data_IF_258456955928
#
_entry.id   IF_258456955928
#
_cell.length_a   1.000
_cell.length_b   1.000
_cell.length_c   1.000
_cell.angle_alpha   90.00
_cell.angle_beta   90.00
_cell.angle_gamma   90.00
#
_symmetry.space_group_name_H-M   'P 1'
#
loop_
_entity.id
_entity.type
_entity.pdbx_description
1 polymer ?
#
# COMPACT_ATOMS: atom_id res chain seq x y z
N UNK A 1 -54.93 -0.32 -25.79
CA UNK A 1 -54.78 0.13 -24.74
C UNK A 1 -53.52 1.01 -25.73
N UNK A 2 -53.54 2.03 -25.30
CA UNK A 2 -51.79 2.99 -26.13
C UNK A 2 -50.86 2.53 -25.61
N UNK A 3 -49.67 2.62 -26.63
CA UNK A 3 -48.44 1.46 -25.96
C UNK A 3 -47.56 2.31 -25.10
N UNK A 4 -47.73 4.01 -24.51
CA UNK A 4 -47.70 4.83 -23.73
C UNK A 4 -48.24 4.36 -22.33
N UNK A 5 -49.52 4.02 -22.30
CA UNK A 5 -50.55 3.24 -21.15
C UNK A 5 -49.63 2.05 -20.48
N UNK A 6 -49.44 1.09 -21.66
CA UNK A 6 -48.71 -0.09 -21.40
C UNK A 6 -47.41 0.01 -20.60
N UNK A 7 -46.68 0.67 -21.27
CA UNK A 7 -45.17 1.37 -20.82
C UNK A 7 -45.08 2.09 -19.49
N UNK A 8 -46.14 3.33 -19.32
CA UNK A 8 -46.44 3.28 -17.84
C UNK A 8 -46.54 2.67 -16.87
N UNK A 9 -47.58 1.87 -17.19
CA UNK A 9 -48.19 0.93 -16.01
C UNK A 9 -46.92 -0.30 -16.38
N UNK A 10 -46.08 -0.34 -16.86
CA UNK A 10 -45.37 -1.53 -16.72
C UNK A 10 -43.66 -0.77 -15.89
N UNK A 11 -43.57 0.15 -15.95
CA UNK A 11 -42.24 1.24 -14.99
C UNK A 11 -42.88 1.28 -13.92
N UNK A 12 -44.31 1.47 -13.79
CA UNK A 12 -45.05 1.83 -12.12
C UNK A 12 -44.92 0.18 -11.38
N UNK A 13 -45.26 -0.71 -12.23
CA UNK A 13 -45.08 -1.85 -12.09
C UNK A 13 -43.95 -2.32 -11.21
N UNK A 14 -42.77 -1.70 -12.08
CA UNK A 14 -41.03 -2.52 -11.69
C UNK A 14 -41.00 -1.55 -10.56
N UNK A 15 -41.06 -0.20 -10.58
CA UNK A 15 -41.19 0.66 -9.11
C UNK A 15 -41.66 0.01 -8.03
N UNK A 16 -42.45 -0.09 -8.31
CA UNK A 16 -43.13 -0.93 -6.78
C UNK A 16 -42.93 -2.51 -6.36
N UNK A 17 -42.45 -3.13 -7.26
CA UNK A 17 -42.00 -4.09 -7.49
C UNK A 17 -40.38 -3.91 -6.82
N UNK A 18 -39.44 -3.47 -7.04
CA UNK A 18 -38.57 -2.91 -6.91
C UNK A 18 -38.25 -1.84 -5.56
N UNK A 19 -39.20 -1.01 -4.75
CA UNK A 19 -39.67 -1.10 -3.46
C UNK A 19 -40.11 -1.70 -2.69
N UNK A 20 -40.92 -3.11 -3.05
CA UNK A 20 -40.94 -3.82 -2.04
C UNK A 20 -39.93 -4.93 -1.57
N UNK A 21 -39.12 -5.10 -2.58
CA UNK A 21 -37.99 -5.91 -2.71
C UNK A 21 -36.94 -5.17 -1.52
N UNK A 22 -36.33 -4.14 -1.96
CA UNK A 22 -35.65 -3.05 -1.31
C UNK A 22 -36.38 -2.92 0.12
N UNK A 23 -37.69 -2.70 1.05
CA UNK A 23 -38.20 -2.76 1.67
C UNK A 23 -38.47 -4.60 2.57
N UNK A 24 -38.73 -5.27 1.76
CA UNK A 24 -38.05 -6.50 2.02
C UNK A 24 -36.91 -6.84 2.23
N UNK A 25 -35.71 -6.65 1.85
CA UNK A 25 -34.78 -6.33 2.02
C UNK A 25 -33.99 -6.02 2.79
N UNK A 26 -34.56 -4.70 3.35
CA UNK A 26 -34.42 -3.37 4.60
C UNK A 26 -34.80 -4.67 5.67
N UNK A 27 -36.03 -4.74 5.70
CA UNK A 27 -36.84 -5.44 7.30
C UNK A 27 -36.12 -6.91 7.50
N UNK A 28 -35.21 -8.02 6.88
CA UNK A 28 -34.76 -8.68 7.14
C UNK A 28 -33.01 -8.62 6.97
N UNK A 29 -32.50 -7.66 6.71
CA UNK A 29 -31.19 -7.08 6.97
C UNK A 29 -31.03 -6.40 8.40
N UNK A 30 -31.62 -5.26 8.40
CA UNK A 30 -31.93 -4.21 9.48
C UNK A 30 -31.30 -4.95 10.61
N UNK A 31 -32.38 -5.59 11.60
CA UNK A 31 -31.73 -6.75 12.55
C UNK A 31 -30.62 -6.93 12.86
N UNK A 32 -29.82 -7.43 11.74
CA UNK A 32 -28.56 -7.97 11.44
C UNK A 32 -27.51 -7.06 11.73
N UNK A 33 -27.96 -5.51 11.35
CA UNK A 33 -26.81 -4.42 11.43
C UNK A 33 -26.56 -4.30 12.68
N UNK A 34 -25.29 -4.12 12.99
CA UNK A 34 -24.70 -3.88 13.82
C UNK A 34 -24.85 -2.40 14.25
N UNK A 35 -24.64 -2.25 15.73
CA UNK A 35 -24.78 -0.85 16.01
C UNK A 35 -23.97 0.30 16.32
N UNK A 36 -24.30 1.19 15.45
CA UNK A 36 -23.24 2.57 15.39
C UNK A 36 -22.47 3.27 16.26
N UNK A 37 -23.42 3.01 17.55
CA UNK A 37 -22.55 3.76 18.67
C UNK A 37 -21.00 3.18 19.06
N UNK A 38 -20.81 1.80 18.36
CA UNK A 38 -19.44 1.02 18.73
C UNK A 38 -18.53 1.44 17.70
N UNK A 39 -18.72 2.49 17.04
CA UNK A 39 -17.99 3.42 16.04
C UNK A 39 -17.11 4.40 17.02
N UNK A 40 -17.77 5.13 18.02
CA UNK A 40 -17.33 6.19 18.54
C UNK A 40 -16.00 5.74 19.39
N UNK A 41 -16.21 4.62 19.63
CA UNK A 41 -15.02 3.41 20.82
C UNK A 41 -14.01 3.35 19.88
N UNK A 42 -13.41 4.07 19.59
CA UNK A 42 -11.72 4.13 18.84
C UNK A 42 -10.71 3.42 19.61
N UNK A 43 -10.67 2.12 19.99
CA UNK A 43 -9.38 2.15 20.98
C UNK A 43 -8.33 2.00 19.96
N UNK A 44 -7.05 2.74 20.71
CA UNK A 44 -5.66 3.14 20.63
C UNK A 44 -5.05 1.86 20.31
N UNK A 45 -4.84 0.89 19.31
CA UNK A 45 -3.87 0.01 19.34
C UNK A 45 -2.08 -0.17 19.39
N UNK A 46 -1.80 -0.67 20.15
CA UNK A 46 -0.11 -0.64 19.99
C UNK A 46 0.40 -1.57 19.53
N UNK A 47 1.24 -1.98 18.52
CA UNK A 47 1.59 -3.07 18.22
C UNK A 47 2.71 -3.54 19.01
N UNK A 48 3.24 -5.63 18.80
CA UNK A 48 3.73 -6.09 19.74
C UNK A 48 5.12 -5.88 19.11
N UNK A 49 6.04 -5.54 19.86
CA UNK A 49 7.36 -5.39 19.93
C UNK A 49 8.06 -6.90 20.56
N UNK A 50 9.60 -7.16 19.46
CA UNK A 50 9.91 -8.30 19.52
C UNK A 50 11.18 -7.57 20.22
N UNK A 51 12.11 -7.79 20.96
CA UNK A 51 13.82 -7.65 21.43
C UNK A 51 14.17 -8.74 21.57
N UNK A 52 15.78 -9.01 21.38
CA UNK A 52 16.67 -9.26 21.77
C UNK A 52 17.23 -9.50 23.17
N UNK A 53 17.74 -10.45 23.83
CA UNK A 53 17.88 -9.90 24.87
C UNK A 53 19.20 -9.21 25.61
N UNK A 54 19.26 -8.28 24.39
CA UNK A 54 20.34 -7.31 24.80
C UNK A 54 19.33 -5.70 24.03
N UNK A 55 18.42 -6.07 24.06
CA UNK A 55 17.61 -4.55 24.14
C UNK A 55 17.52 -4.06 22.71
N UNK A 56 18.05 -4.49 22.20
CA UNK A 56 17.98 -4.67 20.60
C UNK A 56 16.42 -4.92 19.85
N UNK A 57 16.04 -3.96 19.00
CA UNK A 57 14.89 -3.98 18.72
C UNK A 57 14.36 -5.31 17.41
N UNK A 58 14.12 -6.06 17.31
CA UNK A 58 13.71 -7.29 16.09
C UNK A 58 12.98 -7.22 14.72
N UNK A 59 11.94 -6.77 15.76
CA UNK A 59 10.74 -6.87 14.70
C UNK A 59 9.50 -5.89 15.23
N UNK A 60 8.74 -5.45 15.00
CA UNK A 60 7.24 -5.12 15.45
C UNK A 60 6.28 -5.66 14.43
N UNK A 61 5.06 -5.78 15.30
CA UNK A 61 4.08 -6.72 14.33
C UNK A 61 2.98 -6.41 15.12
N UNK A 62 1.62 -6.04 13.96
CA UNK A 62 0.50 -5.33 14.39
C UNK A 62 0.01 -3.93 13.73
N UNK A 63 -1.17 -3.07 13.75
CA UNK A 63 -0.71 -1.98 12.59
C UNK A 63 -0.94 -0.65 13.63
N UNK A 64 -0.06 0.09 13.02
CA UNK A 64 0.72 1.50 13.67
C UNK A 64 -0.65 2.58 13.44
N UNK A 65 -1.28 2.18 14.50
CA UNK A 65 -2.41 3.44 15.26
C UNK A 65 -1.89 4.65 15.99
N UNK A 66 -2.36 5.40 15.77
CA UNK A 66 -1.16 6.68 16.41
C UNK A 66 -2.73 7.39 16.87
N UNK A 67 -2.76 8.72 17.86
CA UNK A 67 -3.61 9.03 18.71
C UNK A 67 -4.06 9.33 17.49
N UNK A 68 -5.63 8.91 17.51
CA UNK A 68 -6.72 9.35 16.56
C UNK A 68 -7.31 11.35 17.03
N UNK A 69 -7.06 11.86 15.87
CA UNK A 69 -7.38 13.14 15.38
C UNK A 69 -8.28 13.63 15.34
N UNK A 70 -9.00 14.23 16.23
CA UNK A 70 -9.90 15.49 16.30
C UNK A 70 -10.18 15.80 14.36
N UNK A 71 -11.08 16.13 14.05
CA UNK A 71 -11.26 15.95 12.69
C UNK A 71 -11.67 17.95 12.49
N UNK A 72 -11.64 18.97 14.21
CA UNK A 72 -10.87 20.13 14.08
C UNK A 72 -9.81 20.31 13.55
N UNK A 73 -8.83 19.65 14.61
CA UNK A 73 -6.99 19.49 13.98
C UNK A 73 -6.61 19.06 12.37
N UNK A 74 -7.33 18.54 11.53
CA UNK A 74 -7.23 18.61 10.94
C UNK A 74 -6.91 19.55 9.73
N UNK A 75 -6.04 19.89 9.36
CA UNK A 75 -6.08 20.96 8.13
C UNK A 75 -6.91 20.64 6.85
N UNK A 76 -7.96 21.91 6.51
CA UNK A 76 -8.59 22.07 5.69
C UNK A 76 -7.81 21.61 4.31
N UNK A 77 -6.96 21.84 3.62
CA UNK A 77 -6.57 20.98 2.14
C UNK A 77 -6.57 19.51 2.41
N UNK A 78 -6.13 18.87 3.43
CA UNK A 78 -5.71 17.87 4.04
C UNK A 78 -7.09 16.59 3.83
N UNK A 79 -7.94 17.45 4.34
CA UNK A 79 -10.19 17.28 4.37
C UNK A 79 -10.17 17.16 2.48
N UNK A 80 -9.74 18.25 2.05
CA UNK A 80 -10.23 18.38 0.60
C UNK A 80 -9.83 17.05 -0.19
N UNK A 81 -8.33 17.10 -0.40
CA UNK A 81 -7.55 15.86 -0.71
C UNK A 81 -8.03 14.73 -0.82
N UNK A 82 -9.16 14.57 0.46
CA UNK A 82 -9.72 13.13 0.47
C UNK A 82 -11.00 13.20 -0.25
N UNK A 83 -11.86 13.97 0.24
CA UNK A 83 -13.07 14.79 -0.90
C UNK A 83 -12.55 14.78 -2.19
N UNK A 84 -11.57 15.39 -2.93
CA UNK A 84 -11.29 15.30 -3.71
C UNK A 84 -11.31 14.12 -4.78
N UNK A 85 -10.22 13.35 -3.80
CA UNK A 85 -9.71 11.32 -4.07
C UNK A 85 -10.60 10.67 -4.36
N UNK A 86 -11.81 11.09 -3.57
CA UNK A 86 -13.04 9.60 -3.28
C UNK A 86 -14.27 9.84 -3.00
N UNK A 87 -15.08 11.45 -2.66
CA UNK A 87 -16.07 11.36 -2.23
C UNK A 87 -16.34 13.46 -2.45
N UNK A 88 -16.03 14.17 -4.06
CA UNK A 88 -16.49 15.25 -3.93
C UNK A 88 -17.59 15.98 -3.53
N UNK A 89 -19.04 14.66 -3.45
CA UNK A 89 -19.73 15.56 -2.95
C UNK A 89 -20.83 14.93 -1.80
N UNK A 90 -19.62 14.85 -0.79
CA UNK A 90 -19.91 13.88 0.57
C UNK A 90 -21.03 15.07 1.13
N UNK A 91 -20.91 16.39 1.02
CA UNK A 91 -21.99 16.77 1.98
C UNK A 91 -23.29 16.98 1.69
N UNK A 92 -23.34 16.75 -0.17
CA UNK A 92 -24.63 16.65 -0.59
C UNK A 92 -25.58 15.18 -0.59
N UNK A 93 -24.90 14.74 0.14
CA UNK A 93 -25.90 12.98 -0.79
C UNK A 93 -25.96 12.39 1.39
N UNK A 94 -26.74 11.61 1.00
CA UNK A 94 -26.90 11.08 2.57
C UNK A 94 -26.43 9.39 2.38
N UNK A 95 -25.36 9.13 3.05
CA UNK A 95 -24.53 7.54 2.76
C UNK A 95 -24.50 7.43 1.16
N UNK A 96 -24.93 7.50 0.35
CA UNK A 96 -25.20 7.17 -0.80
C UNK A 96 -25.33 8.28 -1.70
N UNK A 97 -24.47 8.17 -3.14
CA UNK A 97 -24.56 9.14 -3.68
C UNK A 97 -25.46 8.22 -5.26
N UNK A 98 -26.34 8.32 -5.09
CA UNK A 98 -27.05 7.87 -6.71
C UNK A 98 -26.72 8.51 -8.15
N UNK A 99 -26.33 9.79 -8.01
CA UNK A 99 -25.65 10.26 -9.03
C UNK A 99 -24.14 9.35 -9.90
N UNK A 100 -23.77 9.17 -8.46
CA UNK A 100 -22.36 8.24 -8.79
C UNK A 100 -22.63 7.07 -9.20
N UNK A 101 -23.66 6.18 -8.52
CA UNK A 101 -23.81 5.27 -8.63
C UNK A 101 -24.72 4.78 -10.14
N UNK A 102 -25.32 5.81 -10.53
CA UNK A 102 -25.90 5.75 -12.01
C UNK A 102 -24.67 5.95 -12.83
N UNK A 103 -24.14 7.37 -12.78
CA UNK A 103 -22.46 7.00 -13.82
C UNK A 103 -21.07 5.90 -13.70
N UNK A 104 -22.07 5.32 -12.32
CA UNK A 104 -20.83 3.86 -12.57
C UNK A 104 -21.33 2.89 -13.33
N UNK A 105 -22.92 2.76 -13.17
CA UNK A 105 -23.55 1.78 -13.88
C UNK A 105 -23.52 2.13 -15.67
N UNK A 106 -23.76 3.39 -15.90
CA UNK A 106 -24.10 3.75 -17.59
C UNK A 106 -22.27 2.94 -17.91
N UNK A 107 -21.18 3.57 -17.01
CA UNK A 107 -20.10 2.49 -17.57
C UNK A 107 -19.54 1.69 -17.37
N UNK A 108 -20.35 1.12 -17.01
CA UNK A 108 -20.45 -0.75 -16.96
C UNK A 108 -20.98 -1.37 -17.93
N UNK A 109 -21.84 -0.74 -18.24
CA UNK A 109 -22.70 -1.33 -19.50
C UNK A 109 -22.20 -0.06 -20.84
N UNK A 110 -21.62 0.72 -20.69
CA UNK A 110 -20.68 1.28 -21.93
C UNK A 110 -19.50 0.59 -22.33
N UNK A 111 -18.57 0.12 -21.14
CA UNK A 111 -17.40 0.44 -21.21
C UNK A 111 -16.87 -1.27 -20.78
N UNK A 112 -18.00 -2.31 -20.16
CA UNK A 112 -17.67 -3.63 -19.83
C UNK A 112 -17.26 -3.17 -18.79
N UNK A 113 -16.56 -2.11 -17.91
CA UNK A 113 -15.98 -2.08 -16.67
C UNK A 113 -15.91 -0.74 -15.88
N UNK A 114 -16.24 -0.76 -14.34
CA UNK A 114 -16.59 -0.05 -13.73
C UNK A 114 -14.87 1.08 -13.56
N UNK A 115 -15.28 2.41 -14.56
CA UNK A 115 -13.85 3.14 -13.90
C UNK A 115 -13.62 4.24 -12.95
N UNK A 116 -14.91 4.69 -12.55
CA UNK A 116 -15.03 5.10 -11.48
C UNK A 116 -15.58 4.78 -10.20
N UNK A 117 -15.08 5.57 -9.19
CA UNK A 117 -15.34 5.10 -7.94
C UNK A 117 -17.08 5.98 -7.57
N UNK A 118 -17.84 4.51 -7.19
CA UNK A 118 -19.43 4.40 -7.12
C UNK A 118 -19.50 4.40 -5.39
N UNK A 119 -18.42 4.34 -4.59
CA UNK A 119 -18.67 4.15 -3.02
C UNK A 119 -18.19 5.40 -2.78
N UNK A 120 -19.24 5.63 -1.42
CA UNK A 120 -18.85 7.19 -0.34
C UNK A 120 -17.88 6.87 0.50
N UNK A 121 -17.58 8.13 1.13
CA UNK A 121 -17.17 7.72 2.40
C UNK A 121 -17.54 7.18 3.16
N UNK A 122 -19.36 7.55 3.48
CA UNK A 122 -20.32 6.41 4.36
C UNK A 122 -19.74 5.19 4.56
N UNK A 123 -20.26 4.43 2.92
CA UNK A 123 -20.09 3.31 2.48
C UNK A 123 -18.63 2.88 2.37
N UNK A 124 -17.39 3.58 3.19
CA UNK A 124 -16.16 3.08 3.07
C UNK A 124 -16.70 2.51 4.71
N UNK A 125 -16.60 3.86 5.71
CA UNK A 125 -17.28 3.01 7.09
C UNK A 125 -17.63 2.77 7.25
N UNK A 126 -18.49 1.84 6.65
CA UNK A 126 -19.57 0.88 7.22
C UNK A 126 -18.94 -0.63 6.48
N UNK A 127 -17.97 0.05 5.45
CA UNK A 127 -17.13 -1.39 5.08
C UNK A 127 -16.24 -2.13 5.89
N UNK A 128 -15.58 -1.08 6.52
CA UNK A 128 -14.00 -0.95 7.57
C UNK A 128 -14.44 -1.02 8.66
N UNK A 129 -15.40 -1.06 9.39
CA UNK A 129 -15.69 -1.16 10.74
C UNK A 129 -16.61 -2.45 10.38
N UNK A 130 -17.47 -2.72 10.24
CA UNK A 130 -18.88 -4.01 10.43
C UNK A 130 -18.29 -4.97 9.46
N UNK A 131 -17.49 -4.77 8.20
CA UNK A 131 -18.05 -6.14 7.33
C UNK A 131 -16.60 -6.78 7.06
N UNK A 132 -16.75 -8.31 7.26
CA UNK A 132 -15.64 -8.99 6.78
C UNK A 132 -15.27 -8.85 5.47
N UNK A 133 -14.33 -9.70 4.98
CA UNK A 133 -13.98 -9.57 3.90
C UNK A 133 -14.26 -10.65 2.55
N UNK A 134 -15.46 -10.99 3.36
CA UNK A 134 -15.98 -11.75 2.63
C UNK A 134 -16.57 -11.61 1.33
N UNK A 135 -16.35 -11.92 0.35
CA UNK A 135 -17.29 -11.04 -1.49
C UNK A 135 -18.85 -11.67 -2.29
N UNK A 136 -19.74 -11.81 -0.98
CA UNK A 136 -20.91 -11.58 -1.49
C UNK A 136 -21.96 -10.42 -2.13
N UNK A 137 -22.77 -10.63 -2.89
CA UNK A 137 -23.35 -9.70 -3.22
C UNK A 137 -24.36 -9.23 -2.61
N UNK A 138 -24.69 -10.05 -1.16
CA UNK A 138 -25.20 -9.47 0.24
C UNK A 138 -24.33 -8.41 1.04
N UNK A 139 -23.49 -8.48 0.90
CA UNK A 139 -22.33 -7.87 1.49
C UNK A 139 -22.35 -5.93 0.79
N UNK A 140 -22.36 -5.85 -0.38
CA UNK A 140 -22.81 -4.55 -1.34
C UNK A 140 -24.09 -3.74 -0.47
N UNK A 141 -24.91 -4.55 -0.82
CA UNK A 141 -26.76 -4.38 -0.14
C UNK A 141 -26.24 -3.97 1.55
N UNK A 142 -25.68 -5.04 2.41
CA UNK A 142 -25.52 -4.40 4.12
C UNK A 142 -24.25 -3.17 3.73
N UNK A 143 -23.60 -3.19 2.82
CA UNK A 143 -22.97 -1.38 3.09
C UNK A 143 -23.84 -0.52 2.77
N UNK A 144 -24.70 -0.53 2.01
CA UNK A 144 -25.86 0.94 1.49
C UNK A 144 -26.60 1.16 2.77
N UNK A 145 -27.06 -0.11 3.40
CA UNK A 145 -28.12 -0.23 4.81
C UNK A 145 -27.14 0.81 5.41
N UNK A 146 -26.56 0.08 5.84
CA UNK A 146 -25.06 0.61 7.10
C UNK A 146 -24.77 1.88 7.00
N UNK A 147 -24.34 2.39 5.72
CA UNK A 147 -24.36 3.88 5.26
C UNK A 147 -25.39 4.84 5.54
N UNK A 148 -26.76 4.20 5.35
CA UNK A 148 -27.62 5.21 5.77
C UNK A 148 -28.01 5.17 7.07
N UNK A 149 -27.43 4.17 7.94
CA UNK A 149 -27.60 3.74 9.19
C UNK A 149 -26.97 5.36 9.62
N UNK A 150 -25.69 4.69 9.83
CA UNK A 150 -24.61 5.62 10.04
C UNK A 150 -25.07 7.23 9.78
N UNK A 151 -25.47 7.59 8.80
CA UNK A 151 -25.57 9.14 8.56
C UNK A 151 -26.98 9.44 9.28
N UNK A 152 -27.84 8.89 9.79
CA UNK A 152 -28.95 9.01 10.35
C UNK A 152 -28.68 9.39 11.73
N UNK A 153 -27.58 8.35 12.35
CA UNK A 153 -27.20 8.59 13.87
C UNK A 153 -26.00 9.25 14.23
N UNK A 154 -25.21 9.50 12.83
CA UNK A 154 -23.43 10.33 13.10
C UNK A 154 -23.98 11.55 12.06
N UNK A 155 -23.01 12.86 12.22
CA UNK A 155 -23.09 14.10 11.59
C UNK A 155 -21.89 13.51 10.18
N UNK A 156 -22.11 14.57 9.11
CA UNK A 156 -21.04 14.39 8.66
C UNK A 156 -19.23 14.46 8.70
N UNK A 157 -18.93 15.56 9.58
CA UNK A 157 -17.92 15.41 10.39
C UNK A 157 -17.31 14.58 11.49
N UNK A 158 -17.96 14.05 12.44
CA UNK A 158 -18.40 12.61 13.04
C UNK A 158 -17.66 11.64 11.92
N UNK A 159 -18.40 11.11 10.98
CA UNK A 159 -18.09 10.15 9.50
C UNK A 159 -17.05 10.45 8.88
N UNK A 160 -16.29 11.86 8.62
CA UNK A 160 -15.42 12.15 8.10
C UNK A 160 -14.08 11.43 8.93
N UNK A 161 -14.52 12.10 10.34
CA UNK A 161 -13.41 11.72 11.26
C UNK A 161 -13.37 10.32 11.74
N UNK A 162 -13.72 9.56 11.16
CA UNK A 162 -14.13 8.07 11.66
C UNK A 162 -13.37 7.91 10.59
N UNK A 163 -13.58 7.82 8.98
CA UNK A 163 -12.94 7.04 8.09
C UNK A 163 -11.53 7.75 8.14
N UNK A 164 -11.20 9.09 8.17
CA UNK A 164 -9.69 9.52 8.88
C UNK A 164 -8.74 8.58 9.33
N UNK A 165 -9.52 8.63 10.15
CA UNK A 165 -8.37 7.60 11.26
C UNK A 165 -8.84 6.12 11.55
N UNK A 166 -9.16 5.39 10.66
CA UNK A 166 -9.27 4.28 10.69
C UNK A 166 -9.03 3.59 9.34
N UNK A 167 -8.67 4.60 7.93
CA UNK A 167 -9.06 4.32 6.95
C UNK A 167 -6.87 3.22 6.67
N UNK A 168 -7.22 2.46 6.02
CA UNK A 168 -5.78 1.67 5.86
C UNK A 168 -4.90 2.57 4.45
N UNK A 169 -3.86 3.06 4.63
CA UNK A 169 -3.13 3.83 3.97
C UNK A 169 -1.62 3.27 3.77
N UNK A 170 -1.70 2.00 3.91
CA UNK A 170 -0.47 0.71 3.19
C UNK A 170 0.79 1.08 4.54
N UNK A 171 1.66 0.35 4.21
CA UNK A 171 2.74 0.56 5.41
C UNK A 171 2.78 0.27 6.97
N UNK A 172 1.64 -0.71 7.14
CA UNK A 172 0.73 -0.72 8.08
C UNK A 172 0.49 0.34 8.66
N UNK A 173 -0.35 1.78 8.54
CA UNK A 173 -0.32 2.96 8.48
C UNK A 173 -1.94 2.74 8.80
N UNK A 174 -2.38 3.00 9.63
CA UNK A 174 -4.23 2.94 10.09
C UNK A 174 -4.44 4.79 10.72
N UNK A 175 -4.86 5.24 9.62
CA UNK A 175 -5.66 6.50 9.68
C UNK A 175 -4.76 7.59 9.40
N UNK A 176 -4.70 8.52 8.87
CA UNK A 176 -3.59 9.73 8.23
C UNK A 176 -2.82 10.32 9.32
N UNK A 177 -2.47 10.53 10.58
CA UNK A 177 -1.46 10.97 11.44
C UNK A 177 -0.47 9.65 11.63
N UNK A 178 -0.86 8.44 11.67
CA UNK A 178 0.00 7.45 11.15
C UNK A 178 0.20 7.64 9.58
N UNK A 179 -0.32 7.39 9.23
CA UNK A 179 0.80 7.79 7.59
C UNK A 179 1.33 8.95 7.26
N UNK A 180 1.16 10.08 8.32
CA UNK A 180 1.88 11.50 8.19
C UNK A 180 3.30 11.44 8.45
N UNK A 181 2.99 10.37 9.84
CA UNK A 181 4.37 10.05 10.23
C UNK A 181 4.74 8.96 9.98
N UNK A 182 4.50 7.86 9.00
CA UNK A 182 5.14 7.04 8.41
C UNK A 182 5.65 7.13 6.86
N UNK A 183 5.11 8.22 6.20
CA UNK A 183 5.64 8.77 4.98
C UNK A 183 6.62 9.59 5.21
N UNK A 184 6.46 10.55 5.70
CA UNK A 184 6.94 11.75 6.22
C UNK A 184 7.68 12.31 7.29
N UNK A 185 7.24 11.52 8.26
CA UNK A 185 8.04 11.53 9.88
C UNK A 185 7.28 13.16 10.33
N UNK A 186 6.15 13.77 9.73
CA UNK A 186 5.78 14.74 10.33
C UNK A 186 4.18 14.72 11.51
N UNK A 187 3.45 15.28 12.00
CA UNK A 187 2.13 14.95 11.79
C UNK A 187 0.65 15.73 11.16
N UNK A 188 -0.40 15.51 10.96
CA UNK A 188 -1.06 15.75 9.88
C UNK A 188 -1.53 17.21 9.77
N UNK A 189 -0.95 17.77 10.73
CA UNK A 189 -1.19 19.30 10.68
C UNK A 189 0.13 20.25 9.86
N UNK A 190 1.04 19.22 9.38
CA UNK A 190 2.43 19.81 9.05
C UNK A 190 2.45 19.31 7.43
N UNK A 191 1.13 18.35 7.23
CA UNK A 191 1.49 18.23 6.10
C UNK A 191 1.23 19.43 4.42
N UNK A 192 2.16 19.34 3.75
CA UNK A 192 2.19 20.22 2.45
C UNK A 192 0.48 19.66 1.59
N UNK A 193 0.40 20.70 0.42
CA UNK A 193 -1.42 20.36 -0.42
C UNK A 193 -0.35 18.81 -1.17
N UNK A 194 0.57 18.93 -1.69
CA UNK A 194 1.89 18.03 -2.49
C UNK A 194 1.71 16.31 -1.12
N UNK A 195 1.86 16.70 0.35
CA UNK A 195 2.06 15.35 0.62
C UNK A 195 0.49 14.67 1.37
N UNK A 196 -0.58 15.61 1.53
CA UNK A 196 -2.10 15.39 1.85
C UNK A 196 -2.52 14.72 0.36
N UNK A 197 -2.16 15.43 -0.88
CA UNK A 197 -2.78 14.94 -2.06
C UNK A 197 -1.92 13.07 -2.39
N UNK A 198 -0.76 13.06 -1.76
CA UNK A 198 -0.03 11.82 -2.00
C UNK A 198 -0.75 11.07 -1.12
N UNK A 199 -1.38 10.99 -0.24
CA UNK A 199 -1.83 10.02 1.13
C UNK A 199 -3.35 9.72 0.58
N UNK A 200 -4.09 10.95 0.49
CA UNK A 200 -5.48 10.63 -0.21
C UNK A 200 -5.17 9.76 -1.57
N UNK A 201 -4.25 9.54 -2.03
CA UNK A 201 -4.31 8.58 -3.37
C UNK A 201 -4.12 7.02 -2.88
N UNK A 202 -3.47 7.06 -1.58
CA UNK A 202 -3.10 5.47 -0.85
C UNK A 202 -4.66 4.91 -1.03
N UNK A 203 -5.81 5.25 -0.51
CA UNK A 203 -7.23 4.63 0.02
C UNK A 203 -7.45 3.21 -1.33
N UNK A 204 -7.41 4.12 -2.49
CA UNK A 204 -7.44 3.18 -3.90
C UNK A 204 -6.95 2.12 -4.38
N UNK A 205 -5.71 1.85 -3.28
CA UNK A 205 -4.91 0.47 -4.08
C UNK A 205 -3.38 1.28 -3.15
N UNK A 206 -3.41 1.03 -1.70
CA UNK A 206 -2.20 1.10 -1.04
C UNK A 206 -0.69 0.79 -1.68
N UNK A 207 -0.59 -0.36 -2.28
CA UNK A 207 0.11 -1.43 -2.41
C UNK A 207 0.88 -0.60 -3.66
N UNK A 208 0.15 -0.02 -4.58
CA UNK A 208 0.85 0.19 -5.94
C UNK A 208 1.02 1.39 -6.27
N UNK A 209 0.00 2.19 -5.16
CA UNK A 209 0.29 4.06 -5.51
C UNK A 209 1.28 4.04 -4.07
N UNK A 210 1.95 3.42 -3.28
CA UNK A 210 2.62 3.35 -2.65
C UNK A 210 4.09 4.34 -3.10
N UNK A 211 4.22 4.98 -2.41
CA UNK A 211 5.29 6.45 -2.70
C UNK A 211 6.49 5.76 -2.92
N UNK A 212 6.60 4.66 -1.85
CA UNK A 212 8.28 4.30 -0.82
C UNK A 212 8.75 3.30 -2.27
N UNK A 213 7.68 2.41 -2.54
CA UNK A 213 7.86 1.32 -3.81
C UNK A 213 7.98 1.75 -5.04
N UNK A 214 6.74 2.66 -5.40
CA UNK A 214 6.36 3.14 -6.63
C UNK A 214 6.23 4.82 -6.49
N UNK A 215 7.34 5.22 -6.68
CA UNK A 215 6.95 6.96 -7.21
C UNK A 215 6.45 7.28 -7.73
N UNK A 216 6.78 6.67 -9.44
CA UNK A 216 6.10 7.59 -10.56
C UNK A 216 5.13 7.18 -10.90
N UNK A 217 4.22 5.85 -10.12
CA UNK A 217 2.99 5.79 -10.54
C UNK A 217 2.06 6.77 -9.19
N UNK A 218 2.85 6.30 -7.77
CA UNK A 218 2.34 7.41 -6.95
C UNK A 218 2.28 8.75 -7.72
N UNK A 219 3.11 9.62 -7.85
CA UNK A 219 2.99 10.70 -8.55
C UNK A 219 2.11 10.83 -9.06
N UNK A 220 1.52 9.92 -10.39
CA UNK A 220 0.64 10.07 -11.81
C UNK A 220 -0.86 10.13 -10.83
N UNK A 221 -0.72 9.67 -9.37
CA UNK A 221 -1.91 9.84 -8.93
C UNK A 221 -2.15 10.88 -7.95
N UNK A 222 -1.28 11.13 -7.35
CA UNK A 222 -1.33 12.40 -6.73
C UNK A 222 -1.25 13.76 -7.29
N UNK A 223 -1.13 13.84 -8.66
CA UNK A 223 -1.31 15.01 -9.63
C UNK A 223 -2.91 14.82 -10.27
N UNK A 224 -2.97 13.79 -10.76
CA UNK A 224 -4.60 13.95 -10.72
C UNK A 224 -5.70 14.24 -9.53
N UNK A 225 -5.21 13.97 -8.17
CA UNK A 225 -6.03 14.55 -7.76
C UNK A 225 -5.72 15.81 -7.29
N UNK A 226 -4.56 16.38 -7.60
CA UNK A 226 -4.28 17.77 -7.49
C UNK A 226 -5.05 18.90 -8.22
N UNK A 227 -5.00 18.09 -9.49
CA UNK A 227 -6.23 18.45 -10.53
C UNK A 227 -7.49 18.78 -9.92
N UNK A 228 -8.10 17.52 -9.27
CA UNK A 228 -9.65 17.51 -9.12
C UNK A 228 -9.60 18.10 -7.81
N UNK A 229 -8.46 19.00 -7.36
CA UNK A 229 -8.40 19.89 -5.99
C UNK A 229 -8.72 20.89 -6.84
N UNK A 230 -8.44 21.32 -7.67
CA UNK A 230 -8.33 22.70 -8.58
C UNK A 230 -9.34 22.90 -9.23
N UNK A 231 -10.09 21.34 -9.86
CA UNK A 231 -11.27 21.68 -10.66
C UNK A 231 -12.40 22.16 -9.43
N UNK A 232 -12.47 21.41 -8.40
CA UNK A 232 -13.58 21.66 -7.22
C UNK A 232 -13.53 22.80 -7.00
N UNK A 233 -11.96 24.10 -6.83
CA UNK A 233 -11.79 25.40 -6.39
C UNK A 233 -10.86 25.13 -4.67
N UNK A 234 -10.53 23.73 -4.19
CA UNK A 234 -10.11 24.00 -3.34
C UNK A 234 -8.48 24.32 -3.35
N UNK A 235 -8.12 24.14 -4.10
CA UNK A 235 -7.05 24.93 -4.53
C UNK A 235 -6.85 26.21 -5.59
N UNK A 236 -6.12 27.13 -5.43
CA UNK A 236 -5.94 28.03 -6.59
C UNK A 236 -4.52 27.59 -8.04
N UNK A 237 -4.92 28.14 -8.51
CA UNK A 237 -3.90 27.57 -9.86
C UNK A 237 -2.59 27.65 -9.48
N UNK A 238 -2.45 28.83 -8.61
CA UNK A 238 -0.68 29.01 -8.48
C UNK A 238 -0.49 27.37 -7.43
N UNK A 239 -0.85 27.78 -6.60
CA UNK A 239 -1.24 26.13 -5.55
C UNK A 239 -0.92 24.71 -6.27
N UNK A 240 -1.79 24.86 -7.73
CA UNK A 240 -1.52 23.27 -8.15
C UNK A 240 -0.50 23.67 -9.01
N UNK A 241 0.01 24.35 -9.49
CA UNK A 241 1.00 24.52 -10.68
C UNK A 241 2.44 24.07 -9.39
N UNK A 242 2.64 24.56 -7.70
CA UNK A 242 3.85 24.46 -7.16
C UNK A 242 3.80 23.00 -6.81
N UNK A 243 2.36 22.41 -6.28
CA UNK A 243 1.89 21.13 -5.60
C UNK A 243 2.57 19.87 -6.80
N UNK A 244 2.74 20.32 -8.11
CA UNK A 244 2.53 19.20 -8.92
C UNK A 244 4.29 19.49 -9.17
N UNK A 245 4.48 20.56 -9.25
CA UNK A 245 5.71 20.71 -9.72
C UNK A 245 7.38 19.99 -8.31
N UNK A 246 6.37 19.85 -7.56
CA UNK A 246 6.92 19.40 -6.14
C UNK A 246 7.45 17.74 -6.24
N UNK A 247 8.75 17.24 -6.14
CA UNK A 247 8.99 16.07 -5.94
C UNK A 247 8.57 14.91 -4.67
N UNK A 248 8.47 13.93 -5.55
CA UNK A 248 8.06 12.61 -4.50
C UNK A 248 9.11 12.80 -2.79
N UNK A 249 8.87 12.79 -1.88
CA UNK A 249 9.60 12.86 -0.76
C UNK A 249 9.49 12.26 -0.26
N UNK A 250 8.53 11.19 -0.07
CA UNK A 250 8.54 10.31 0.71
C UNK A 250 9.21 9.04 1.44
N UNK A 251 9.49 8.64 2.65
CA UNK A 251 10.38 7.80 2.77
C UNK A 251 9.34 6.85 4.13
N UNK A 252 10.21 6.10 3.91
CA UNK A 252 9.66 5.15 5.37
C UNK A 252 10.52 6.21 6.94
N UNK A 253 9.84 6.48 7.81
CA UNK A 253 10.18 6.58 8.88
C UNK A 253 9.50 6.25 10.11
N UNK A 254 8.63 5.09 9.92
CA UNK A 254 8.51 4.11 10.91
C UNK A 254 9.57 3.70 11.87
N UNK A 255 9.38 3.10 13.26
CA UNK A 255 10.50 2.13 14.03
C UNK A 255 11.16 1.19 12.80
N UNK A 256 12.16 1.16 13.13
CA UNK A 256 13.24 0.13 12.15
C UNK A 256 13.84 -0.81 12.88
N UNK A 257 14.21 -1.82 12.51
CA UNK A 257 15.05 -2.69 13.60
C UNK A 257 16.41 -2.34 13.66
N UNK A 258 16.69 -2.78 15.11
CA UNK A 258 18.08 -2.07 15.35
C UNK A 258 18.80 -3.55 15.01
N UNK A 259 18.20 -4.94 14.71
CA UNK A 259 18.69 -6.05 14.77
C UNK A 259 17.93 -6.92 13.70
N UNK A 260 18.82 -7.90 12.25
CA UNK A 260 17.73 -8.17 11.46
C UNK A 260 17.51 -9.85 11.81
N UNK A 261 16.87 -10.24 12.74
CA UNK A 261 16.68 -11.39 12.50
C UNK A 261 14.83 -11.71 12.40
N UNK A 262 14.77 -12.07 11.04
CA UNK A 262 13.53 -12.06 10.81
C UNK A 262 12.18 -13.31 10.95
N UNK A 263 13.23 -14.57 10.41
CA UNK A 263 13.50 -16.12 11.45
C UNK A 263 12.76 -16.15 12.77
N UNK A 264 13.55 -15.56 13.37
CA UNK A 264 13.41 -15.64 15.18
C UNK A 264 12.49 -14.77 15.01
N UNK A 265 12.15 -13.43 14.52
CA UNK A 265 11.07 -12.94 15.36
C UNK A 265 10.10 -13.75 14.80
N UNK A 266 9.57 -14.15 14.12
CA UNK A 266 8.49 -14.90 13.30
C UNK A 266 8.23 -16.36 14.00
N UNK A 267 9.00 -16.99 14.40
CA UNK A 267 9.00 -17.93 15.43
C UNK A 267 8.45 -17.19 16.97
N UNK A 268 8.69 -16.27 17.36
CA UNK A 268 8.36 -15.97 18.17
C UNK A 268 7.17 -15.08 18.43
N UNK A 269 6.60 -14.61 17.58
CA UNK A 269 5.56 -14.18 17.14
C UNK A 269 4.46 -15.50 17.03
N UNK A 270 4.72 -16.35 16.54
CA UNK A 270 3.84 -17.73 16.50
C UNK A 270 3.49 -18.58 17.57
N UNK A 271 4.60 -18.19 18.61
CA UNK A 271 4.33 -18.71 20.25
C UNK A 271 3.63 -18.16 20.84
N UNK A 272 3.92 -16.93 20.78
CA UNK A 272 3.03 -15.45 21.65
C UNK A 272 1.89 -15.80 21.08
N UNK A 273 1.78 -16.20 19.82
CA UNK A 273 0.11 -16.17 19.66
C UNK A 273 -0.81 -17.38 20.07
N UNK A 274 -0.16 -18.11 20.01
CA UNK A 274 -0.79 -19.51 20.83
C UNK A 274 -0.79 -19.26 22.13
N UNK A 275 -0.11 -18.18 22.63
CA UNK A 275 -0.79 -18.35 24.23
C UNK A 275 -1.79 -16.91 24.28
N UNK A 276 -1.19 -15.90 24.05
CA UNK A 276 -2.09 -14.25 23.98
C UNK A 276 -2.98 -14.16 23.02
N UNK A 277 -3.38 -15.14 22.13
CA UNK A 277 -4.11 -15.72 20.76
C UNK A 277 -4.16 -14.01 20.38
N UNK A 278 -5.46 -13.28 19.33
CA UNK A 278 -4.96 -12.02 18.75
C UNK A 278 -4.91 -10.60 19.31
N UNK A 279 -5.03 -10.61 20.56
CA UNK A 279 -4.69 -9.34 21.50
C UNK A 279 -3.32 -9.04 21.33
N UNK A 280 -2.32 -10.29 20.83
CA UNK A 280 -1.35 -10.10 20.91
C UNK A 280 -0.52 -8.54 19.86
N UNK A 281 -1.64 -8.62 19.00
CA UNK A 281 -1.36 -7.32 18.31
C UNK A 281 -1.62 -5.68 17.87
N UNK A 282 -2.66 -6.04 19.26
CA UNK A 282 -3.61 -4.37 19.59
C UNK A 282 -2.74 -3.67 21.27
N UNK A 283 -2.44 -4.99 21.72
CA UNK A 283 -2.73 -4.56 23.52
C UNK A 283 -1.01 -4.01 23.62
N UNK A 284 -0.31 -3.37 22.93
CA UNK A 284 1.59 -3.03 23.59
C UNK A 284 2.37 -4.18 24.02
N UNK A 285 2.20 -5.59 23.63
CA UNK A 285 3.25 -6.11 24.53
C UNK A 285 4.60 -5.51 23.64
N UNK A 286 5.82 -6.09 24.76
CA UNK A 286 7.06 -6.07 24.50
C UNK A 286 7.24 -7.37 25.27
N UNK A 287 8.15 -8.35 23.96
CA UNK A 287 8.76 -9.14 23.93
C UNK A 287 10.49 -9.93 24.18
N UNK A 288 11.12 -10.22 25.33
CA UNK A 288 12.38 -10.14 24.95
C UNK A 288 12.74 -11.78 24.86
N UNK A 289 13.29 -12.05 23.64
CA UNK A 289 13.59 -13.36 23.63
C UNK A 289 15.17 -13.68 23.39
N UNK A 290 15.39 -14.88 23.74
CA UNK A 290 17.01 -15.44 24.22
C UNK A 290 18.07 -14.93 22.94
N UNK A 291 18.02 -13.82 21.95
CA UNK A 291 18.81 -13.82 21.03
C UNK A 291 19.67 -13.06 21.17
N UNK A 292 20.83 -13.16 21.35
CA UNK A 292 21.80 -12.32 21.47
C UNK A 292 21.99 -11.83 20.29
N UNK A 293 22.24 -10.14 20.43
CA UNK A 293 22.40 -9.57 18.88
C UNK A 293 23.68 -10.11 18.41
N UNK A 294 24.36 -9.91 18.69
CA UNK A 294 26.02 -10.27 18.50
C UNK A 294 26.39 -11.46 18.01
N UNK A 295 25.94 -12.81 18.66
CA UNK A 295 26.09 -14.05 18.04
C UNK A 295 25.11 -13.60 16.69
N UNK A 296 24.05 -13.26 16.83
CA UNK A 296 22.61 -13.29 15.36
C UNK A 296 23.56 -12.60 14.26
N UNK A 297 24.29 -11.29 14.54
CA UNK A 297 25.37 -10.81 13.61
C UNK A 297 26.35 -11.31 13.24
N UNK A 298 26.60 -12.31 13.84
CA UNK A 298 27.83 -13.43 13.74
C UNK A 298 27.22 -14.74 12.89
N UNK A 299 26.15 -14.87 13.07
CA UNK A 299 25.82 -16.42 12.70
C UNK A 299 25.52 -15.91 11.45
N UNK A 300 24.73 -14.43 10.92
CA UNK A 300 24.23 -13.97 9.45
C UNK A 300 25.53 -13.94 8.87
N UNK A 301 26.42 -13.29 9.23
CA UNK A 301 27.60 -12.66 8.60
C UNK A 301 28.78 -14.42 8.34
N UNK A 302 28.52 -15.22 9.06
CA UNK A 302 28.68 -16.78 8.80
C UNK A 302 28.18 -17.20 7.64
N UNK A 303 26.80 -17.31 7.99
CA UNK A 303 25.64 -17.94 6.54
C UNK A 303 26.35 -17.19 5.20
N UNK A 304 26.26 -16.02 5.21
CA UNK A 304 26.59 -15.51 4.27
C UNK A 304 27.97 -15.44 3.36
N UNK A 305 28.88 -15.46 4.57
CA UNK A 305 30.65 -15.53 3.61
C UNK A 305 30.91 -17.35 3.29
N UNK A 306 29.88 -18.44 4.11
CA UNK A 306 29.85 -19.39 3.76
C UNK A 306 29.41 -19.71 2.36
N UNK A 307 28.01 -19.15 1.93
CA UNK A 307 27.58 -18.91 0.66
C UNK A 307 28.17 -18.17 -0.13
N UNK A 308 28.84 -17.10 -0.01
CA UNK A 308 29.72 -16.43 -1.08
C UNK A 308 30.67 -18.10 -1.47
N UNK A 309 31.58 -17.71 -0.31
CA UNK A 309 32.70 -18.65 -0.71
C UNK A 309 32.26 -20.18 -1.65
N UNK A 310 31.23 -20.77 -1.33
CA UNK A 310 30.61 -22.03 -1.80
C UNK A 310 30.68 -21.69 -3.21
N UNK A 311 29.81 -20.77 -3.27
CA UNK A 311 29.50 -20.24 -5.01
C UNK A 311 30.73 -20.13 -5.53
N UNK A 312 31.83 -19.46 -4.51
CA UNK A 312 32.98 -18.96 -5.45
C UNK A 312 33.49 -20.63 -6.05
N UNK A 313 33.86 -21.02 -5.22
CA UNK A 313 34.20 -22.45 -5.33
C UNK A 313 33.67 -23.52 -6.21
N UNK A 314 32.74 -23.52 -6.73
CA UNK A 314 31.28 -24.14 -7.57
C UNK A 314 31.29 -23.48 -8.43
N UNK A 315 32.17 -22.25 -8.78
CA UNK A 315 32.15 -21.41 -10.37
C UNK A 315 30.78 -20.88 -10.42
N UNK A 316 30.89 -20.30 -11.58
CA UNK A 316 29.68 -19.40 -11.78
C UNK A 316 28.66 -19.38 -12.52
N UNK A 317 27.24 -19.45 -11.64
CA UNK A 317 25.92 -19.84 -12.51
C UNK A 317 25.09 -19.19 -13.32
N UNK A 318 25.52 -18.41 -13.88
CA UNK A 318 25.78 -17.20 -15.27
C UNK A 318 24.74 -16.15 -14.55
N UNK A 319 24.22 -15.34 -15.65
CA UNK A 319 23.58 -14.14 -15.36
C UNK A 319 22.24 -14.09 -14.80
N UNK A 320 21.27 -13.24 -14.11
CA UNK A 320 20.09 -13.80 -13.48
C UNK A 320 19.34 -13.43 -14.64
N UNK A 321 19.74 -12.99 -15.31
CA UNK A 321 18.79 -12.78 -17.04
C UNK A 321 19.25 -11.53 -17.94
N UNK A 322 18.81 -11.77 -18.64
CA UNK A 322 19.27 -11.00 -19.82
C UNK A 322 18.41 -9.66 -20.56
N UNK A 323 18.93 -8.69 -20.89
CA UNK A 323 18.48 -7.45 -21.63
C UNK A 323 17.42 -7.91 -22.56
N UNK A 324 16.49 -7.45 -23.06
CA UNK A 324 15.06 -7.64 -24.24
C UNK A 324 16.42 -7.76 -25.09
N UNK A 325 16.30 -8.13 -26.40
CA UNK A 325 16.92 -7.37 -27.37
C UNK A 325 16.17 -5.86 -28.26
N UNK A 326 17.08 -5.30 -28.57
CA UNK A 326 16.63 -4.47 -29.58
C UNK A 326 15.98 -3.24 -28.71
N UNK A 327 15.87 -3.23 -27.32
CA UNK A 327 15.27 -2.38 -26.31
C UNK A 327 16.40 -0.86 -25.96
N UNK A 328 16.49 0.35 -25.96
CA UNK A 328 17.19 1.00 -25.32
C UNK A 328 17.07 1.34 -23.98
N UNK A 329 18.56 1.20 -22.81
CA UNK A 329 18.57 1.30 -22.02
C UNK A 329 18.00 2.51 -21.26
N UNK A 330 16.93 2.70 -20.88
CA UNK A 330 16.36 4.04 -20.21
C UNK A 330 15.67 3.73 -18.81
N UNK A 331 15.21 4.73 -18.34
CA UNK A 331 15.33 4.42 -16.84
C UNK A 331 14.19 3.81 -16.84
N UNK A 332 13.25 3.53 -17.67
CA UNK A 332 12.30 2.95 -17.71
C UNK A 332 12.18 1.63 -18.05
N UNK A 333 12.71 0.89 -18.62
CA UNK A 333 13.49 -0.15 -19.02
C UNK A 333 14.71 -1.19 -18.00
N UNK A 334 15.51 0.08 -17.51
CA UNK A 334 16.48 0.04 -16.18
C UNK A 334 15.92 -0.66 -14.81
N UNK A 335 14.71 0.48 -14.55
CA UNK A 335 13.91 -0.01 -13.58
C UNK A 335 12.60 -1.11 -13.84
N UNK A 336 12.20 -1.32 -14.84
CA UNK A 336 11.26 -2.39 -15.05
C UNK A 336 12.28 -3.98 -14.75
N UNK A 337 12.94 -3.53 -15.51
CA UNK A 337 14.34 -5.04 -15.08
C UNK A 337 14.61 -5.23 -14.05
N UNK A 338 15.12 -4.40 -13.14
CA UNK A 338 16.10 -4.29 -12.05
C UNK A 338 14.81 -4.56 -10.86
N UNK A 339 13.46 -4.52 -11.12
CA UNK A 339 12.37 -4.39 -10.12
C UNK A 339 12.57 -6.11 -9.84
N UNK A 340 12.59 -7.40 -10.98
CA UNK A 340 12.58 -8.63 -10.72
C UNK A 340 13.97 -9.10 -9.86
N UNK A 341 14.61 -8.65 -9.74
CA UNK A 341 15.89 -8.77 -9.23
C UNK A 341 15.80 -7.54 -7.83
N UNK A 342 15.02 -8.12 -6.38
CA UNK A 342 15.98 -7.08 -5.35
C UNK A 342 17.72 -7.62 -4.64
N UNK A 343 18.08 -6.80 -4.59
CA UNK A 343 19.12 -6.65 -3.61
C UNK A 343 18.75 -7.54 -2.46
N UNK A 344 19.56 -8.72 -2.75
CA UNK A 344 19.99 -10.14 -1.56
C UNK A 344 21.13 -10.09 -1.23
N UNK A 345 20.90 -10.35 0.13
CA UNK A 345 22.05 -10.29 1.43
C UNK A 345 22.78 -9.58 0.98
N UNK A 346 22.80 -8.31 0.81
CA UNK A 346 24.22 -7.28 0.66
C UNK A 346 24.20 -7.06 -0.56
N UNK A 347 24.29 -7.78 -1.92
CA UNK A 347 24.39 -8.12 -3.26
C UNK A 347 23.57 -7.16 -3.78
N UNK A 348 23.67 -6.10 -4.69
CA UNK A 348 23.09 -5.02 -5.74
C UNK A 348 22.72 -5.85 -7.35
N UNK A 349 22.21 -5.92 -7.79
CA UNK A 349 21.40 -6.48 -8.98
C UNK A 349 22.17 -5.34 -9.91
N UNK A 350 23.11 -5.54 -11.01
CA UNK A 350 23.66 -4.79 -11.77
C UNK A 350 23.72 -4.89 -13.27
N UNK A 351 23.12 -4.36 -14.26
CA UNK A 351 23.39 -4.36 -15.90
C UNK A 351 24.27 -4.04 -16.28
N UNK A 352 24.77 -5.28 -16.78
CA UNK A 352 26.44 -4.97 -17.92
C UNK A 352 25.65 -4.49 -19.44
N UNK A 353 26.72 -3.08 -19.40
CA UNK A 353 26.08 -2.70 -20.37
C UNK A 353 27.22 -2.39 -21.50
N UNK A 354 28.38 -2.86 -21.04
CA UNK A 354 29.83 -3.25 -22.03
C UNK A 354 30.58 -4.17 -21.34
N UNK A 355 31.57 -4.86 -21.90
CA UNK A 355 32.19 -5.21 -21.45
C UNK A 355 33.19 -6.06 -22.64
N UNK A 356 34.78 -5.86 -21.99
CA UNK A 356 35.90 -6.26 -23.19
C UNK A 356 36.95 -7.38 -22.44
N UNK A 357 38.04 -7.40 -22.82
CA UNK A 357 38.41 -8.87 -22.80
C UNK A 357 39.35 -8.50 -21.16
N UNK A 358 39.70 -6.99 -20.43
CA UNK A 358 39.94 -6.59 -19.27
C UNK A 358 38.77 -6.11 -17.94
N UNK A 359 37.98 -6.04 -18.15
CA UNK A 359 36.63 -5.25 -17.36
C UNK A 359 35.64 -5.23 -18.40
N UNK A 360 34.51 -5.79 -17.18
CA UNK A 360 32.54 -5.02 -18.04
C UNK A 360 32.58 -4.00 -17.11
N UNK A 361 31.81 -2.76 -17.53
CA UNK A 361 30.80 -1.59 -17.56
C UNK A 361 29.52 -2.40 -16.67
N UNK A 362 29.06 -1.80 -15.98
CA UNK A 362 27.66 -1.93 -15.77
C UNK A 362 26.89 -0.79 -14.73
N UNK A 363 25.56 -0.85 -15.00
CA UNK A 363 24.79 0.64 -14.06
C UNK A 363 23.79 -0.54 -13.24
N UNK A 364 23.60 0.65 -12.21
CA UNK A 364 22.62 -0.49 -11.14
C UNK A 364 21.34 0.58 -11.11
N UNK A 365 20.44 -0.28 -10.01
CA UNK A 365 19.23 0.65 -10.35
C UNK A 365 19.24 2.18 -9.80
N UNK A 366 20.61 3.01 -8.81
CA UNK A 366 20.08 4.07 -9.04
C UNK A 366 21.15 5.19 -9.90
N UNK A 367 21.51 4.08 -11.29
CA UNK A 367 22.40 4.89 -12.72
C UNK A 367 24.16 5.31 -12.40
N UNK A 368 24.47 4.38 -10.71
CA UNK A 368 25.61 4.52 -10.77
C UNK A 368 26.34 3.46 -11.93
N UNK A 369 27.49 4.20 -12.14
CA UNK A 369 28.23 3.48 -13.22
C UNK A 369 29.34 2.57 -11.95
N UNK A 370 29.55 1.07 -12.53
CA UNK A 370 30.45 0.11 -11.85
C UNK A 370 31.19 -0.47 -12.76
N UNK A 371 32.73 -0.43 -12.81
CA UNK A 371 33.65 -1.03 -13.41
C UNK A 371 33.73 -2.25 -12.59
N UNK A 372 33.76 -3.45 -12.94
CA UNK A 372 34.21 -4.85 -12.68
C UNK A 372 35.13 -5.48 -13.09
N UNK A 373 36.81 -5.16 -12.84
CA UNK A 373 37.69 -5.68 -13.24
C UNK A 373 37.88 -7.27 -13.32
N UNK A 374 38.76 -7.73 -14.75
CA UNK A 374 38.51 -9.15 -14.94
C UNK A 374 39.57 -9.75 -13.55
N UNK A 375 40.39 -8.94 -13.20
CA UNK A 375 40.89 -9.31 -11.44
C UNK A 375 39.79 -10.32 -10.52
N UNK A 376 38.43 -9.20 -10.30
CA UNK A 376 38.16 -9.51 -9.14
C UNK A 376 36.70 -10.84 -9.81
N UNK A 377 37.20 -11.18 -11.13
CA UNK A 377 36.03 -12.19 -11.77
C UNK A 377 37.21 -13.22 -12.03
N UNK A 378 38.22 -13.63 -11.72
CA UNK A 378 38.98 -14.86 -12.01
C UNK A 378 38.81 -16.15 -11.31
N UNK A 379 37.53 -16.29 -10.66
CA UNK A 379 36.89 -17.20 -9.63
C UNK A 379 35.86 -17.59 -10.38
N UNK A 380 34.96 -16.51 -11.44
CA UNK A 380 33.54 -16.87 -12.18
C UNK A 380 34.01 -18.21 -13.17
N UNK A 381 34.54 -19.10 -12.79
CA UNK A 381 34.80 -20.50 -13.27
C UNK A 381 33.87 -21.03 -13.79
N UNK A 382 33.51 -21.34 -15.52
CA UNK A 382 31.69 -22.06 -16.06
C UNK A 382 31.58 -22.92 -14.86
N UNK A 383 30.26 -23.21 -14.63
CA UNK A 383 29.80 -24.47 -13.48
C UNK A 383 29.56 -25.32 -14.58
N UNK A 384 29.90 -26.82 -14.42
CA UNK A 384 29.46 -27.68 -15.12
C UNK A 384 28.12 -27.93 -14.19
N UNK A 385 28.58 -28.68 -12.95
CA UNK A 385 27.90 -29.39 -12.32
C UNK A 385 27.82 -28.89 -10.64
N UNK A 386 27.25 -29.62 -9.56
CA UNK A 386 27.84 -29.69 -8.00
C UNK A 386 28.96 -29.78 -7.86
N UNK A 387 30.08 -30.71 -8.30
CA UNK A 387 31.37 -31.16 -8.09
C UNK A 387 32.12 -30.89 -8.72
N UNK A 388 31.76 -30.21 -10.04
CA UNK A 388 32.76 -30.25 -11.08
C UNK A 388 32.62 -28.38 -11.99
N UNK A 389 33.75 -28.33 -12.43
CA UNK A 389 33.99 -26.51 -12.98
C UNK A 389 34.47 -27.06 -13.99
N UNK A 390 34.39 -25.92 -15.05
CA UNK A 390 35.00 -25.34 -16.32
C UNK A 390 36.63 -24.81 -16.28
N UNK A 391 37.47 -24.74 -17.32
CA UNK A 391 38.49 -24.13 -16.99
C UNK A 391 38.27 -22.93 -16.79
N UNK A 392 39.52 -22.44 -15.90
CA UNK A 392 39.90 -21.12 -15.52
C UNK A 392 39.66 -20.14 -16.86
N UNK A 393 38.91 -18.77 -16.25
CA UNK A 393 38.70 -17.92 -17.37
C UNK A 393 39.83 -17.13 -17.49
N UNK A 394 40.60 -16.92 -18.95
CA UNK A 394 41.57 -15.90 -18.63
C UNK A 394 41.22 -14.60 -19.68
N UNK A 395 40.30 -14.61 -19.76
CA UNK A 395 39.64 -13.18 -20.36
C UNK A 395 38.41 -12.88 -19.73
N UNK A 396 37.74 -11.85 -20.17
CA UNK A 396 35.85 -11.94 -19.98
C UNK A 396 35.48 -12.32 -21.40
N UNK A 397 34.59 -12.71 -21.79
CA UNK A 397 34.33 -12.90 -23.22
C UNK A 397 33.66 -11.48 -23.94
N UNK A 398 34.06 -11.13 -25.30
CA UNK A 398 33.76 -9.99 -25.65
C UNK A 398 32.88 -10.15 -26.24
N UNK A 399 31.75 -9.13 -25.90
CA UNK A 399 30.59 -8.99 -26.62
C UNK A 399 29.84 -8.19 -27.29
#
# INVERSE_FOLDING_TARGET
MSLLRFLGWSVLTGLCAGLLAASALYLYLSPRLPDVEQLRDVKLQTPLRIYSRDDQLIAEYGEKRRTPVQIEDVPRHVVEAFLAAEDARFYEHFGIDPIGLARAAVQLISTGSIQSGGSTITMQVAKNFFLSQARTFTRKFNEIFLALKIEQELTKPEILELYLNKIYLGNRSYGIEAAANVYYGKSVTDLSIAEAAMIAGLPKAPSRYNPIINPKRAKIRRDWILGRMKDLGYISEAQWADATQTPVTARYHGTQPDLAAPYVAEMARQQLRQVLGDDLYTAGYKAWITVDSRLQRAARKAVRQGLLAYSRRHGWLGAAGRLPEGQPLDDDTLQTLLRNYPPLGGLEPVVITSMDDQQAQGINRQRKSMILPFEQMKWAWPRIDVDNQGPAPKSLPTS
#
